data_IF_664691658260
#
_entry.id   IF_664691658260
#
_cell.length_a   1.000
_cell.length_b   1.000
_cell.length_c   1.000
_cell.angle_alpha   90.00
_cell.angle_beta   90.00
_cell.angle_gamma   90.00
#
_symmetry.space_group_name_H-M   'P 1'
#
loop_
_entity.id
_entity.type
_entity.pdbx_description
1 polymer ?
#
# COMPACT_ATOMS: atom_id res chain seq x y z
N UNK A 1 15.69 -65.27 -25.34
CA UNK A 1 14.37 -65.89 -26.19
C UNK A 1 14.98 -67.54 -25.73
N UNK A 2 16.29 -67.64 -26.42
CA UNK A 2 16.89 -68.59 -26.62
C UNK A 2 16.92 -69.74 -24.99
N UNK A 3 17.77 -68.59 -24.61
CA UNK A 3 18.11 -68.99 -22.94
C UNK A 3 16.92 -69.57 -21.76
N UNK A 4 15.91 -69.33 -22.17
CA UNK A 4 14.74 -69.62 -21.27
C UNK A 4 14.12 -71.12 -22.18
N UNK A 5 14.00 -71.28 -23.51
CA UNK A 5 14.05 -72.68 -24.14
C UNK A 5 15.15 -73.86 -23.53
N UNK A 6 16.39 -73.49 -23.29
CA UNK A 6 17.42 -74.43 -22.86
C UNK A 6 17.56 -74.81 -21.48
N UNK A 7 16.95 -73.52 -20.81
CA UNK A 7 16.63 -73.60 -19.24
C UNK A 7 15.38 -74.80 -19.18
N UNK A 8 14.58 -74.88 -20.16
CA UNK A 8 12.99 -75.44 -19.68
C UNK A 8 13.51 -76.80 -20.14
N UNK A 9 14.29 -77.08 -21.42
CA UNK A 9 14.58 -78.58 -22.33
C UNK A 9 16.07 -78.86 -21.09
N UNK A 10 16.79 -78.17 -20.50
CA UNK A 10 17.81 -79.23 -19.57
C UNK A 10 16.64 -79.38 -18.15
N UNK A 11 15.94 -78.90 -17.94
CA UNK A 11 14.83 -78.99 -16.71
C UNK A 11 14.26 -80.24 -16.63
N UNK A 12 13.59 -80.12 -17.81
CA UNK A 12 12.71 -81.03 -17.91
C UNK A 12 13.54 -82.73 -18.81
N UNK A 13 14.42 -82.45 -19.28
CA UNK A 13 15.74 -84.04 -19.33
C UNK A 13 16.27 -84.27 -17.87
N UNK A 14 16.25 -83.18 -16.62
CA UNK A 14 16.80 -83.66 -15.62
C UNK A 14 15.90 -84.26 -14.65
N UNK A 15 14.73 -83.57 -14.64
CA UNK A 15 13.28 -84.17 -14.36
C UNK A 15 12.91 -85.79 -15.07
N UNK A 16 12.68 -85.53 -16.09
CA UNK A 16 12.90 -87.05 -16.56
C UNK A 16 13.52 -87.98 -15.96
N UNK A 17 14.97 -87.71 -15.66
CA UNK A 17 15.84 -89.11 -15.37
C UNK A 17 16.00 -88.62 -13.82
N UNK A 18 15.40 -87.84 -13.12
CA UNK A 18 15.63 -87.96 -11.55
C UNK A 18 14.06 -88.61 -11.35
N UNK A 19 12.95 -88.46 -11.96
CA UNK A 19 11.33 -89.40 -11.60
C UNK A 19 12.29 -90.87 -12.25
N UNK A 20 12.67 -91.42 -13.31
CA UNK A 20 13.02 -92.67 -13.33
C UNK A 20 13.60 -93.48 -11.96
N UNK A 21 14.63 -92.55 -11.51
CA UNK A 21 15.13 -93.27 -10.42
C UNK A 21 14.20 -93.18 -9.64
N UNK A 22 13.33 -92.10 -9.44
CA UNK A 22 12.32 -92.13 -7.75
C UNK A 22 11.26 -93.00 -7.94
N UNK A 23 10.86 -93.58 -9.09
CA UNK A 23 9.59 -94.56 -9.42
C UNK A 23 10.56 -95.81 -9.40
N UNK A 24 12.28 -96.09 -9.73
CA UNK A 24 12.86 -97.41 -9.04
C UNK A 24 13.28 -97.70 -7.68
N UNK A 25 13.35 -96.63 -7.08
CA UNK A 25 13.42 -96.16 -4.87
C UNK A 25 12.61 -96.89 -4.88
N UNK A 26 10.99 -96.42 -4.91
CA UNK A 26 9.56 -96.70 -4.83
C UNK A 26 9.17 -98.02 -5.02
N UNK A 27 9.78 -98.69 -6.15
CA UNK A 27 9.44 -100.25 -6.15
C UNK A 27 10.38 -101.14 -6.17
N UNK A 28 11.58 -100.88 -5.56
CA UNK A 28 12.24 -101.45 -4.61
C UNK A 28 12.06 -101.85 -3.61
N UNK A 29 11.91 -100.22 -3.04
CA UNK A 29 10.94 -100.24 -1.43
C UNK A 29 9.95 -101.52 -1.35
N UNK A 30 8.99 -101.56 -2.12
CA UNK A 30 7.59 -102.48 -2.23
C UNK A 30 7.74 -103.93 -2.84
N UNK A 31 9.59 -104.30 -3.14
CA UNK A 31 9.77 -105.50 -3.43
C UNK A 31 10.35 -105.80 -2.36
N UNK A 32 11.06 -105.12 -1.61
CA UNK A 32 11.99 -105.46 -0.86
C UNK A 32 11.03 -105.57 0.87
N UNK A 33 9.73 -105.48 0.88
CA UNK A 33 8.74 -105.81 1.66
C UNK A 33 9.10 -104.69 3.08
N UNK A 34 9.40 -103.77 2.51
CA UNK A 34 9.58 -103.08 4.15
C UNK A 34 8.55 -102.36 4.44
N UNK A 35 8.54 -102.30 5.89
CA UNK A 35 7.59 -101.86 6.77
C UNK A 35 8.09 -100.43 7.69
N UNK A 36 7.17 -99.18 7.19
CA UNK A 36 7.77 -97.94 8.21
C UNK A 36 6.73 -97.74 8.68
N UNK A 37 6.65 -97.47 10.02
CA UNK A 37 5.85 -97.50 11.38
C UNK A 37 4.50 -98.73 11.51
N UNK A 38 4.75 -100.13 11.11
CA UNK A 38 3.96 -101.01 11.13
C UNK A 38 2.87 -100.97 9.81
N UNK A 39 3.22 -100.03 8.85
CA UNK A 39 2.11 -100.68 7.97
C UNK A 39 2.36 -101.52 6.91
N UNK A 40 1.53 -102.43 5.88
CA UNK A 40 1.01 -102.77 5.17
C UNK A 40 2.51 -102.43 4.48
N UNK A 41 3.55 -103.28 3.75
CA UNK A 41 4.39 -102.74 2.51
C UNK A 41 4.19 -102.66 1.18
N UNK A 42 3.06 -102.74 0.85
CA UNK A 42 2.04 -101.87 -0.63
C UNK A 42 2.00 -100.73 -0.06
N UNK A 43 1.72 -100.13 0.74
CA UNK A 43 0.96 -98.60 1.41
C UNK A 43 2.80 -97.98 1.39
N UNK A 44 3.63 -98.81 2.29
CA UNK A 44 4.99 -98.15 2.83
C UNK A 44 5.23 -97.45 1.17
N UNK A 45 5.28 -98.75 0.50
CA UNK A 45 5.89 -98.54 -1.26
C UNK A 45 5.02 -97.30 -1.90
N UNK A 46 3.89 -96.56 -1.67
CA UNK A 46 3.15 -95.71 -1.90
C UNK A 46 3.85 -94.39 -1.24
N UNK A 47 3.82 -94.90 0.09
CA UNK A 47 3.83 -93.54 0.84
C UNK A 47 5.68 -92.69 0.68
N UNK A 48 6.66 -94.00 0.64
CA UNK A 48 8.09 -93.47 0.23
C UNK A 48 7.88 -92.96 -1.24
N UNK A 49 7.19 -93.56 -2.17
CA UNK A 49 6.97 -93.08 -3.57
C UNK A 49 6.66 -91.18 -3.66
N UNK A 50 5.48 -91.09 -2.94
CA UNK A 50 4.70 -89.76 -2.87
C UNK A 50 5.74 -88.77 -1.89
N UNK A 51 6.60 -89.26 -0.91
CA UNK A 51 7.85 -88.48 -0.63
C UNK A 51 8.82 -88.30 -1.10
N UNK A 52 9.71 -88.99 -2.33
CA UNK A 52 10.47 -89.02 -2.91
C UNK A 52 9.87 -87.94 -3.98
N UNK A 53 8.82 -88.16 -4.81
CA UNK A 53 7.93 -87.07 -5.66
C UNK A 53 8.32 -86.19 -5.24
N UNK A 54 7.27 -85.65 -3.67
CA UNK A 54 7.72 -84.83 -2.97
C UNK A 54 8.75 -84.00 -2.86
N UNK A 55 9.61 -84.80 -2.48
CA UNK A 55 11.43 -84.01 -2.28
C UNK A 55 12.33 -84.17 -3.88
N UNK A 56 11.62 -84.37 -5.00
CA UNK A 56 12.56 -83.81 -6.43
C UNK A 56 11.27 -82.52 -6.61
N UNK A 57 10.32 -82.56 -6.39
CA UNK A 57 9.58 -81.35 -7.10
C UNK A 57 10.07 -79.94 -5.93
N UNK A 58 9.96 -80.40 -4.31
CA UNK A 58 10.44 -79.12 -3.83
C UNK A 58 12.34 -78.56 -3.99
N UNK A 59 13.03 -80.01 -4.22
CA UNK A 59 14.39 -79.22 -4.95
C UNK A 59 14.32 -79.17 -6.16
N UNK A 60 13.67 -79.08 -7.08
CA UNK A 60 13.26 -78.30 -8.27
C UNK A 60 13.30 -76.92 -8.19
N UNK A 61 11.86 -76.67 -7.45
CA UNK A 61 11.88 -75.27 -6.79
C UNK A 61 12.38 -74.45 -5.91
N UNK A 62 13.78 -75.47 -5.37
CA UNK A 62 14.53 -74.75 -4.39
C UNK A 62 15.85 -74.12 -5.57
N UNK A 63 16.01 -74.89 -6.37
CA UNK A 63 17.06 -74.63 -7.12
C UNK A 63 16.66 -73.30 -8.69
N UNK A 64 15.19 -73.17 -8.66
CA UNK A 64 14.27 -72.46 -9.69
C UNK A 64 14.46 -71.04 -9.11
N UNK A 65 14.03 -71.05 -7.48
CA UNK A 65 13.84 -70.05 -6.71
C UNK A 65 15.83 -69.11 -6.39
N UNK A 66 16.58 -70.45 -6.60
CA UNK A 66 18.09 -69.61 -6.12
C UNK A 66 18.46 -69.13 -7.18
N UNK A 67 18.37 -69.64 -8.31
CA UNK A 67 18.50 -69.38 -9.40
C UNK A 67 18.03 -67.65 -10.31
N UNK A 68 16.57 -67.52 -9.87
CA UNK A 68 15.96 -67.04 -10.48
C UNK A 68 15.50 -65.73 -9.20
N UNK A 69 15.75 -64.57 -8.78
CA UNK A 69 15.33 -63.65 -8.05
C UNK A 69 13.90 -62.95 -8.01
N UNK A 70 13.70 -62.92 -9.61
CA UNK A 70 12.68 -62.24 -9.82
C UNK A 70 10.97 -63.66 -9.36
N UNK A 71 11.51 -64.54 -9.51
CA UNK A 71 10.25 -65.90 -9.62
C UNK A 71 10.25 -65.53 -8.28
N UNK A 72 11.34 -65.87 -7.15
CA UNK A 72 11.29 -65.69 -5.97
C UNK A 72 10.27 -64.83 -5.35
N UNK A 73 10.39 -63.20 -5.95
CA UNK A 73 10.23 -62.16 -5.59
C UNK A 73 8.65 -62.35 -6.07
N UNK A 74 8.71 -62.93 -7.04
CA UNK A 74 6.71 -62.94 -7.61
C UNK A 74 6.34 -64.17 -7.33
N UNK A 75 6.78 -65.09 -6.90
CA UNK A 75 5.81 -65.68 -6.15
C UNK A 75 5.64 -65.31 -4.44
N UNK A 76 6.60 -64.65 -3.59
CA UNK A 76 6.47 -64.48 -1.80
C UNK A 76 6.07 -62.96 -1.48
N UNK A 77 6.66 -61.84 -3.18
CA UNK A 77 6.50 -60.45 -2.58
C UNK A 77 5.97 -59.51 -3.11
N UNK A 78 4.84 -60.29 -4.17
CA UNK A 78 4.07 -59.66 -5.16
C UNK A 78 3.09 -58.85 -4.58
N UNK A 79 2.58 -59.50 -4.05
CA UNK A 79 1.33 -58.75 -3.34
C UNK A 79 1.65 -57.32 -2.41
N UNK A 80 2.53 -57.56 -1.69
CA UNK A 80 3.73 -56.40 -1.52
C UNK A 80 3.94 -55.19 -2.00
N UNK A 81 4.60 -55.46 -3.55
CA UNK A 81 4.62 -55.16 -4.29
C UNK A 81 4.16 -54.50 -5.54
N UNK A 82 2.43 -54.90 -4.77
CA UNK A 82 1.28 -54.40 -5.79
C UNK A 82 0.75 -53.18 -4.87
N UNK A 83 0.62 -53.80 -3.59
CA UNK A 83 0.41 -52.62 -2.36
C UNK A 83 1.47 -51.40 -2.68
N UNK A 84 2.38 -51.66 -2.80
CA UNK A 84 3.57 -50.36 -2.43
C UNK A 84 2.79 -49.58 -3.61
N UNK A 85 3.29 -50.00 -4.90
CA UNK A 85 2.86 -49.04 -6.21
C UNK A 85 1.55 -48.97 -6.14
N UNK A 86 0.63 -49.36 -5.12
CA UNK A 86 -0.98 -48.60 -5.11
C UNK A 86 -0.38 -47.57 -4.07
N UNK A 87 0.14 -47.80 -2.98
CA UNK A 87 0.08 -46.61 -2.04
C UNK A 87 0.96 -45.60 -2.83
N UNK A 88 2.28 -45.73 -3.35
CA UNK A 88 2.67 -45.07 -4.11
C UNK A 88 2.14 -43.86 -5.37
N UNK A 89 1.22 -44.89 -5.77
CA UNK A 89 0.40 -44.21 -7.01
C UNK A 89 -0.28 -42.83 -6.17
N UNK A 90 -1.53 -43.24 -5.00
CA UNK A 90 -1.99 -42.59 -4.12
C UNK A 90 -0.94 -41.45 -3.99
N UNK A 91 0.08 -41.33 -3.57
CA UNK A 91 0.84 -40.38 -2.68
C UNK A 91 1.10 -39.70 -4.02
N UNK A 92 1.96 -40.04 -5.06
CA UNK A 92 1.62 -39.11 -6.66
C UNK A 92 0.69 -38.52 -6.56
N UNK A 93 -0.09 -39.09 -6.79
CA UNK A 93 -1.90 -37.92 -7.13
C UNK A 93 -2.37 -37.42 -6.05
N UNK A 94 -2.09 -37.45 -4.89
CA UNK A 94 -2.07 -36.42 -3.82
C UNK A 94 -0.97 -35.38 -3.76
N UNK A 95 0.22 -35.31 -4.32
CA UNK A 95 1.68 -34.69 -4.32
C UNK A 95 0.92 -34.00 -5.87
N UNK A 96 0.52 -34.17 -6.47
CA UNK A 96 0.44 -33.81 -7.95
C UNK A 96 -1.06 -32.56 -7.78
N UNK A 97 -2.07 -32.88 -6.63
CA UNK A 97 -2.90 -32.42 -6.95
C UNK A 97 -2.67 -30.79 -5.61
N UNK A 98 -1.67 -31.45 -4.65
CA UNK A 98 -1.23 -30.59 -3.75
C UNK A 98 -0.34 -29.38 -4.20
N UNK A 99 0.71 -29.46 -5.29
CA UNK A 99 1.55 -28.93 -6.32
C UNK A 99 0.22 -27.84 -6.96
N UNK A 100 -0.75 -28.48 -7.70
CA UNK A 100 -1.70 -27.40 -8.49
C UNK A 100 -2.34 -27.00 -7.48
N UNK A 101 -2.40 -27.13 -6.44
CA UNK A 101 -3.08 -26.28 -5.63
C UNK A 101 -2.64 -25.20 -5.00
N UNK A 102 -1.16 -25.42 -4.86
CA UNK A 102 0.08 -24.33 -4.41
C UNK A 102 0.40 -23.81 -5.42
N UNK A 103 0.57 -23.88 -6.82
CA UNK A 103 0.75 -22.92 -7.48
C UNK A 103 -0.65 -22.01 -8.32
N UNK A 104 -1.52 -22.38 -7.50
CA UNK A 104 -3.07 -21.48 -7.86
C UNK A 104 -2.80 -20.73 -7.14
N UNK A 105 -2.37 -20.87 -5.69
CA UNK A 105 -2.35 -20.05 -4.58
C UNK A 105 -1.33 -19.41 -5.17
N UNK A 106 -0.23 -19.63 -5.46
CA UNK A 106 0.95 -18.60 -5.18
C UNK A 106 0.75 -17.45 -7.10
N UNK A 107 -0.07 -17.95 -8.10
CA UNK A 107 -0.53 -17.19 -8.82
C UNK A 107 -1.23 -16.20 -8.41
N UNK A 108 -2.33 -16.47 -7.66
CA UNK A 108 -3.25 -15.50 -6.52
C UNK A 108 -2.01 -14.33 -6.30
N UNK A 109 -1.44 -14.83 -5.02
CA UNK A 109 -0.44 -14.00 -4.20
C UNK A 109 0.42 -13.12 -5.23
N UNK A 110 0.51 -13.48 -6.25
CA UNK A 110 1.14 -12.61 -7.69
C UNK A 110 0.84 -11.81 -7.77
N UNK A 111 -0.77 -11.47 -8.24
CA UNK A 111 -1.76 -11.10 -8.79
C UNK A 111 -2.37 -9.81 -7.97
N UNK A 112 -2.12 -10.13 -6.24
CA UNK A 112 -2.56 -9.54 -5.32
C UNK A 112 -1.55 -8.70 -5.17
N UNK A 113 0.00 -9.15 -5.15
CA UNK A 113 1.10 -8.18 -4.97
C UNK A 113 1.60 -7.12 -5.83
N UNK A 114 1.01 -7.64 -7.25
CA UNK A 114 0.88 -6.73 -8.27
C UNK A 114 0.07 -5.37 -8.27
N UNK A 115 -1.20 -5.59 -7.77
CA UNK A 115 -2.18 -4.75 -7.31
C UNK A 115 -1.80 -4.00 -6.48
N UNK A 116 -1.61 -4.35 -5.13
CA UNK A 116 -0.82 -3.82 -4.28
C UNK A 116 0.65 -2.98 -4.53
N UNK A 117 1.10 -3.15 -5.19
CA UNK A 117 2.11 -2.47 -6.19
C UNK A 117 1.69 -1.23 -7.14
N UNK A 118 0.32 -1.62 -7.61
CA UNK A 118 -0.07 -0.90 -8.54
C UNK A 118 -0.62 0.66 -7.44
N UNK A 119 -1.25 0.35 -6.40
CA UNK A 119 -1.64 1.06 -5.20
C UNK A 119 -1.18 1.62 -4.79
N UNK A 120 0.23 0.68 -4.31
CA UNK A 120 0.81 1.94 -3.82
C UNK A 120 1.30 3.01 -3.93
N UNK A 121 2.04 2.90 -5.95
CA UNK A 121 2.60 3.81 -6.93
C UNK A 121 0.88 4.83 -6.56
N UNK A 122 0.06 4.41 -6.89
CA UNK A 122 -0.97 5.72 -7.01
C UNK A 122 -1.01 6.64 -5.60
N UNK A 123 -1.02 5.78 -4.80
CA UNK A 123 -0.87 6.52 -3.25
C UNK A 123 0.20 7.47 -3.30
N UNK A 124 1.59 7.09 -3.67
CA UNK A 124 2.61 7.58 -3.53
C UNK A 124 2.69 9.26 -4.40
N UNK A 125 2.04 8.80 -5.81
CA UNK A 125 1.56 10.21 -6.51
C UNK A 125 0.52 11.09 -5.73
N UNK A 126 -0.62 10.37 -4.89
CA UNK A 126 -1.39 10.36 -5.11
C UNK A 126 -1.08 12.01 -3.36
N UNK A 127 0.00 11.36 -2.55
CA UNK A 127 0.70 11.90 -1.24
C UNK A 127 2.05 13.21 -1.84
N UNK A 128 2.07 12.85 -3.23
CA UNK A 128 3.37 14.03 -3.50
C UNK A 128 2.51 15.03 -4.04
N UNK A 129 1.38 15.11 -4.42
CA UNK A 129 0.01 16.29 -5.14
C UNK A 129 -0.09 16.79 -3.72
N UNK A 130 -0.26 16.04 -2.90
CA UNK A 130 -0.67 16.49 -1.61
C UNK A 130 -0.12 17.42 -0.75
N UNK A 131 1.61 16.66 -0.78
CA UNK A 131 2.35 17.70 0.14
C UNK A 131 2.47 19.08 -1.03
N UNK A 132 2.57 19.18 -2.18
CA UNK A 132 2.79 20.06 -3.27
C UNK A 132 1.45 21.01 -3.12
N UNK A 133 0.47 20.91 -2.92
CA UNK A 133 -0.76 21.67 -2.23
C UNK A 133 -0.90 22.35 -1.21
N UNK A 134 -0.06 21.22 -0.21
CA UNK A 134 -0.08 21.76 1.00
C UNK A 134 0.97 23.09 1.07
N UNK A 135 2.40 22.55 0.25
CA UNK A 135 3.33 23.78 0.49
C UNK A 135 2.57 24.76 -0.33
N UNK A 136 2.17 24.96 -1.68
CA UNK A 136 1.46 25.96 -2.24
C UNK A 136 0.47 26.52 -1.15
N UNK A 137 -0.34 26.14 -0.02
CA UNK A 137 -1.54 26.79 0.47
C UNK A 137 -0.65 27.37 1.42
N UNK A 138 0.18 26.95 2.02
CA UNK A 138 1.21 27.46 2.94
C UNK A 138 1.67 28.89 2.64
N UNK A 139 2.56 28.97 1.74
CA UNK A 139 3.07 29.70 0.95
C UNK A 139 1.64 30.99 0.50
N UNK A 140 0.40 30.41 0.47
CA UNK A 140 -0.53 31.33 -0.18
C UNK A 140 -0.97 32.12 1.22
N UNK A 141 -0.99 31.61 2.47
CA UNK A 141 -1.31 32.03 3.94
C UNK A 141 -0.26 32.89 4.12
N UNK A 142 1.20 32.37 4.10
CA UNK A 142 1.75 33.57 4.44
C UNK A 142 1.80 34.71 3.84
N UNK A 143 1.58 35.18 2.28
CA UNK A 143 1.40 35.97 1.85
C UNK A 143 0.21 36.82 2.38
N UNK A 144 -1.18 36.19 2.26
CA UNK A 144 -2.00 36.76 2.73
C UNK A 144 -1.60 37.32 4.24
N UNK A 145 -1.39 36.69 5.41
CA UNK A 145 -0.74 37.20 6.27
C UNK A 145 0.04 38.56 6.27
N UNK A 146 1.32 38.18 5.56
CA UNK A 146 1.72 39.31 5.27
C UNK A 146 1.02 40.77 4.09
N UNK A 147 -0.15 40.51 3.59
CA UNK A 147 -1.34 41.37 3.08
C UNK A 147 -1.78 41.99 4.15
N UNK A 148 -2.60 41.02 4.83
CA UNK A 148 -3.20 42.09 5.97
C UNK A 148 -2.35 42.77 7.07
N UNK A 149 -1.02 42.71 7.57
CA UNK A 149 -0.12 43.18 8.09
C UNK A 149 -0.01 44.87 7.98
N UNK A 150 0.07 44.72 6.42
CA UNK A 150 0.07 46.28 5.46
C UNK A 150 -0.86 46.41 5.54
N UNK A 151 -2.41 45.92 5.23
CA UNK A 151 -3.33 46.48 5.39
C UNK A 151 -3.61 47.25 7.08
N UNK A 152 -3.28 46.21 7.40
CA UNK A 152 -3.53 47.01 9.63
C UNK A 152 -2.63 48.28 9.69
N UNK A 153 -1.45 48.57 9.05
CA UNK A 153 -0.61 49.08 8.88
C UNK A 153 -1.19 50.46 8.11
N UNK A 154 -1.63 50.16 7.07
CA UNK A 154 -2.65 51.50 6.47
C UNK A 154 -3.57 52.35 6.90
N UNK A 155 -4.60 51.35 7.28
CA UNK A 155 -5.54 51.57 8.55
C UNK A 155 -5.04 52.48 9.41
N UNK A 156 -4.25 52.01 10.34
CA UNK A 156 -3.91 52.50 11.17
C UNK A 156 -3.05 54.14 11.21
N UNK A 157 -2.58 54.27 9.94
CA UNK A 157 -2.00 55.46 9.62
C UNK A 157 -3.06 56.28 8.58
N UNK A 158 -3.88 55.87 8.27
CA UNK A 158 -5.32 56.29 7.50
C UNK A 158 -6.39 56.87 8.99
N UNK A 159 -6.53 56.43 9.90
CA UNK A 159 -6.68 56.66 11.03
C UNK A 159 -6.00 57.73 11.57
N UNK A 160 -4.57 58.22 11.89
CA UNK A 160 -3.91 58.93 12.29
C UNK A 160 -4.19 60.35 11.83
N UNK A 161 -3.60 60.20 10.47
CA UNK A 161 -4.25 61.26 9.45
C UNK A 161 -5.16 62.00 9.08
N UNK A 162 -6.80 61.33 9.04
CA UNK A 162 -8.11 61.31 10.34
C UNK A 162 -8.17 62.26 11.03
N UNK A 163 -7.46 61.91 11.84
CA UNK A 163 -7.21 61.91 13.29
C UNK A 163 -6.53 64.26 13.15
N UNK A 164 -5.71 64.00 12.18
CA UNK A 164 -4.93 65.39 12.04
C UNK A 164 -5.56 65.93 11.08
N UNK A 165 -6.57 65.65 10.56
CA UNK A 165 -7.31 66.70 9.21
C UNK A 165 -8.27 67.30 10.12
N UNK A 166 -8.69 66.41 11.26
CA UNK A 166 -10.29 66.91 12.30
C UNK A 166 -10.05 68.03 12.88
N UNK A 167 -8.13 68.04 13.50
CA UNK A 167 -8.06 68.71 14.44
C UNK A 167 -7.77 70.23 13.46
N UNK A 168 -7.11 70.35 12.16
CA UNK A 168 -7.19 71.00 11.30
C UNK A 168 -8.14 71.53 10.63
N UNK A 169 -9.55 71.02 10.65
CA UNK A 169 -10.31 71.65 9.90
C UNK A 169 -11.55 72.65 11.62
N UNK A 170 -10.80 71.99 12.98
CA UNK A 170 -11.57 72.48 14.01
C UNK A 170 -10.61 73.84 13.74
N UNK A 171 -9.19 74.26 13.98
CA UNK A 171 -8.48 75.77 13.68
C UNK A 171 -9.03 76.37 12.72
N UNK A 172 -8.75 75.79 11.71
CA UNK A 172 -9.34 76.54 10.42
C UNK A 172 -11.03 77.67 10.63
N UNK A 173 -11.83 76.32 11.36
CA UNK A 173 -13.33 76.95 11.49
C UNK A 173 -12.97 77.48 12.60
N UNK A 174 -12.12 78.16 13.88
CA UNK A 174 -11.92 79.00 14.98
C UNK A 174 -11.16 80.44 14.26
N UNK A 175 -9.89 80.40 13.29
CA UNK A 175 -9.52 81.37 12.84
C UNK A 175 -10.36 81.87 11.90
N UNK A 176 -11.51 81.14 10.86
CA UNK A 176 -12.37 81.86 10.41
C UNK A 176 -13.35 82.83 11.19
N UNK A 177 -13.66 82.09 12.16
CA UNK A 177 -14.89 82.35 13.44
C UNK A 177 -14.10 83.64 13.53
N UNK A 178 -12.57 83.68 14.23
CA UNK A 178 -12.16 85.07 14.64
C UNK A 178 -12.01 86.42 13.41
N UNK A 179 -11.29 86.21 12.05
CA UNK A 179 -11.66 86.91 11.23
C UNK A 179 -12.90 87.33 11.13
N UNK A 180 -14.03 86.87 10.68
CA UNK A 180 -14.89 87.35 10.75
C UNK A 180 -15.60 88.38 11.74
N UNK A 181 -14.89 88.24 13.25
CA UNK A 181 -15.71 88.88 14.20
C UNK A 181 -14.48 90.37 13.88
N UNK A 182 -13.28 90.13 13.55
CA UNK A 182 -12.06 90.97 13.42
C UNK A 182 -12.77 92.30 11.62
N UNK A 183 -13.14 91.67 11.03
CA UNK A 183 -13.48 91.74 10.02
C UNK A 183 -15.11 93.04 10.69
N UNK A 184 -15.63 92.32 11.13
CA UNK A 184 -17.04 93.16 12.12
C UNK A 184 -16.71 94.45 12.41
N UNK A 185 -15.92 94.29 13.17
CA UNK A 185 -15.01 95.47 14.01
C UNK A 185 -13.95 96.62 13.37
N UNK A 186 -13.75 95.99 12.09
CA UNK A 186 -12.89 96.55 11.27
C UNK A 186 -14.13 97.83 10.25
N UNK A 187 -15.24 96.88 10.19
CA UNK A 187 -16.16 97.52 9.87
C UNK A 187 -16.97 98.77 10.26
N UNK A 188 -17.09 98.48 11.60
CA UNK A 188 -17.53 99.61 12.71
C UNK A 188 -16.46 100.86 13.00
N UNK A 189 -15.59 100.70 13.21
CA UNK A 189 -14.37 101.53 13.61
C UNK A 189 -13.95 101.95 11.80
N UNK A 190 -14.34 101.67 10.86
CA UNK A 190 -14.19 102.61 9.68
C UNK A 190 -15.81 103.31 9.48
N UNK A 191 -16.81 103.14 10.37
CA UNK A 191 -17.97 104.06 9.77
C UNK A 191 -17.77 105.09 10.90
N UNK A 192 -17.43 104.45 12.15
CA UNK A 192 -16.84 105.54 13.08
C UNK A 192 -15.74 107.01 13.03
N UNK A 193 -14.77 106.23 12.18
CA UNK A 193 -13.88 107.24 11.23
C UNK A 193 -14.67 108.23 10.41
N UNK A 194 -15.50 107.45 9.24
CA UNK A 194 -15.54 108.10 8.68
C UNK A 194 -17.23 109.26 9.19
N UNK A 195 -17.60 109.10 10.48
CA UNK A 195 -18.29 109.93 11.10
C UNK A 195 -17.63 111.09 11.40
N UNK A 196 -16.64 110.61 12.36
CA UNK A 196 -15.60 111.88 12.88
C UNK A 196 -15.13 112.28 12.05
N UNK A 197 -15.22 112.27 10.99
CA UNK A 197 -14.09 112.69 9.93
C UNK A 197 -14.89 114.14 9.48
N UNK A 198 -16.45 113.12 9.37
CA UNK A 198 -17.60 114.47 9.18
C UNK A 198 -17.81 115.35 10.17
N UNK A 199 -17.40 114.79 11.22
CA UNK A 199 -17.58 115.95 12.21
C UNK A 199 -16.70 117.21 12.69
N UNK A 200 -15.22 116.45 12.18
CA UNK A 200 -14.14 117.99 11.88
C UNK A 200 -13.95 118.41 10.88
N UNK A 201 -15.09 117.63 9.63
CA UNK A 201 -15.07 118.55 8.86
C UNK A 201 -15.93 119.73 8.81
N UNK A 202 -17.01 119.71 9.64
CA UNK A 202 -17.78 120.64 9.82
C UNK A 202 -17.48 121.69 10.84
N UNK A 203 -16.99 121.03 11.78
CA UNK A 203 -16.16 122.13 12.86
C UNK A 203 -14.75 122.91 12.20
N UNK A 204 -14.08 122.66 11.48
CA UNK A 204 -13.00 123.03 10.62
C UNK A 204 -14.11 124.53 9.73
N UNK A 205 -14.88 124.50 8.76
CA UNK A 205 -15.61 124.77 8.07
C UNK A 205 -16.29 125.81 8.94
N UNK A 206 -17.15 125.72 10.00
CA UNK A 206 -17.32 126.68 11.39
C UNK A 206 -16.62 127.65 11.70
N UNK A 207 -15.35 126.89 12.27
CA UNK A 207 -14.43 127.90 12.39
C UNK A 207 -13.47 128.86 11.75
N UNK A 208 -13.43 127.95 10.15
CA UNK A 208 -12.92 129.10 9.04
C UNK A 208 -14.40 130.05 9.23
N UNK A 209 -15.46 130.08 8.81
CA UNK A 209 -16.24 130.93 8.75
C UNK A 209 -16.38 132.16 9.20
N UNK A 210 -16.34 132.12 10.95
CA UNK A 210 -15.82 132.13 11.95
C UNK A 210 -15.05 132.91 11.91
N UNK A 211 -13.97 132.93 11.79
CA UNK A 211 -12.42 133.46 11.24
C UNK A 211 -12.86 134.75 10.62
N UNK A 212 -13.13 134.45 9.21
CA UNK A 212 -13.30 135.16 8.15
C UNK A 212 -14.35 136.34 8.80
N UNK A 213 -15.37 135.95 9.43
CA UNK A 213 -16.66 137.16 10.12
C UNK A 213 -15.95 137.94 11.03
N UNK A 214 -14.92 137.11 11.51
CA UNK A 214 -13.99 138.35 12.74
C UNK A 214 -12.83 139.48 11.82
N UNK A 215 -12.27 138.60 11.01
CA UNK A 215 -12.03 139.71 10.30
C UNK A 215 -13.02 140.49 9.06
N UNK A 216 -13.69 140.54 8.67
CA UNK A 216 -14.56 141.15 8.33
C UNK A 216 -15.04 142.13 9.57
N UNK A 217 -15.59 142.21 10.18
CA UNK A 217 -15.73 142.89 12.00
C UNK A 217 -14.05 143.88 11.97
N UNK A 218 -13.02 143.09 11.62
CA UNK A 218 -12.10 143.97 11.79
C UNK A 218 -12.10 145.07 10.90
N UNK A 219 -11.97 144.79 9.50
CA UNK A 219 -11.70 145.32 8.78
C UNK A 219 -12.88 146.47 8.41
N UNK A 220 -13.90 146.30 8.83
CA UNK A 220 -14.92 147.78 9.04
C UNK A 220 -15.09 148.43 10.25
N UNK A 221 -13.45 148.22 11.12
CA UNK A 221 -13.49 149.41 12.50
C UNK A 221 -12.23 149.78 12.36
N UNK A 222 -11.62 149.78 11.03
CA UNK A 222 -10.41 150.71 10.08
C UNK A 222 -11.30 151.64 9.40
#
# INVERSE_FOLDING_TARGET
MTTGYILIAAILILGGVIATVGDRIGTRVGKARLSLFNLRPKKTAVIVTIFTGGLISASTLAILFAADGGLRKGVFELEDIQRDLGNKREQLKTAEAQKSQVESELNQARQEQSQAQQELQKINKSLQAANTKQKATQAQLNRTLNQQAKTQTRLNQTQSRLGGIVIQYQQARNELQTLYNQRQTLQTAVEELKTERKRLYAQAKEAIDEAKTVIEKRDRKI
#
